data_IF_091502888991
#
_entry.id   IF_091502888991
#
_cell.length_a   1.000
_cell.length_b   1.000
_cell.length_c   1.000
_cell.angle_alpha   90.00
_cell.angle_beta   90.00
_cell.angle_gamma   90.00
#
_symmetry.space_group_name_H-M   'P 1'
#
loop_
_entity.id
_entity.type
_entity.pdbx_description
1 polymer ?
#
# COMPACT_ATOMS: atom_id res chain seq x y z
N UNK A 1 -18.43 -4.75 -5.21
CA UNK A 1 -17.68 -4.70 -3.94
C UNK A 1 -16.30 -4.29 -3.58
N UNK A 2 -15.81 -5.24 -5.04
CA UNK A 2 -14.52 -5.29 -5.30
C UNK A 2 -13.90 -4.29 -5.72
N UNK A 3 -14.20 -3.80 -6.65
CA UNK A 3 -14.13 -2.34 -7.69
C UNK A 3 -13.89 -1.12 -6.55
N UNK A 4 -14.73 -0.90 -5.51
CA UNK A 4 -14.47 0.10 -4.76
C UNK A 4 -13.54 -0.05 -3.30
N UNK A 5 -13.18 -1.55 -2.72
CA UNK A 5 -12.68 -1.59 -2.05
C UNK A 5 -11.20 -1.56 -2.87
N UNK A 6 -10.92 -2.08 -3.69
CA UNK A 6 -9.57 -1.74 -4.74
C UNK A 6 -9.09 -0.25 -5.20
N UNK A 7 -10.50 0.22 -4.98
CA UNK A 7 -10.53 2.13 -5.22
C UNK A 7 -10.00 2.52 -3.61
N UNK A 8 -10.45 2.02 -2.92
CA UNK A 8 -9.94 2.61 -1.35
C UNK A 8 -8.24 2.28 -1.26
N UNK A 9 -7.75 1.07 -1.63
CA UNK A 9 -6.11 0.63 -1.35
C UNK A 9 -5.44 1.52 -2.57
N UNK A 10 -5.74 1.82 -3.72
CA UNK A 10 -5.68 2.73 -4.71
C UNK A 10 -5.46 4.21 -4.30
N UNK A 11 -6.16 4.42 -3.12
CA UNK A 11 -6.64 6.03 -2.85
C UNK A 11 -4.85 5.70 -1.71
N UNK A 12 -5.12 4.73 -0.87
CA UNK A 12 -4.20 4.27 0.26
C UNK A 12 -2.96 4.81 -0.44
N UNK A 13 -2.59 4.00 -1.30
CA UNK A 13 -1.10 3.75 -2.00
C UNK A 13 -1.14 5.25 -2.68
N UNK A 14 -1.58 6.04 -2.84
CA UNK A 14 -1.38 7.30 -3.36
C UNK A 14 -1.21 8.50 -1.85
N UNK A 15 -1.31 8.19 -1.19
CA UNK A 15 -1.98 8.98 0.36
C UNK A 15 -0.64 8.59 0.93
N UNK A 16 0.25 7.04 0.83
CA UNK A 16 1.27 6.67 1.44
C UNK A 16 2.26 7.37 0.55
N UNK A 17 2.36 7.28 -0.69
CA UNK A 17 3.30 8.39 -1.82
C UNK A 17 3.27 9.84 -1.60
N UNK A 18 2.15 10.57 -1.02
CA UNK A 18 2.51 11.93 -0.82
C UNK A 18 2.62 11.95 0.81
N UNK A 19 2.44 10.76 2.24
CA UNK A 19 3.22 11.20 3.00
C UNK A 19 4.68 11.02 2.85
N UNK A 20 4.85 10.24 2.30
CA UNK A 20 6.29 10.00 1.65
C UNK A 20 7.17 11.38 1.26
N UNK A 21 6.54 11.53 0.42
CA UNK A 21 7.05 13.46 -0.51
C UNK A 21 7.08 14.27 0.68
N UNK A 22 6.12 14.25 1.40
CA UNK A 22 6.48 15.01 2.65
C UNK A 22 7.21 14.81 3.90
N UNK A 23 7.03 14.30 3.79
CA UNK A 23 8.35 13.58 4.90
C UNK A 23 9.71 13.70 4.50
N UNK A 24 10.05 13.59 2.91
CA UNK A 24 11.11 13.74 2.14
C UNK A 24 11.67 15.15 2.20
N UNK A 25 10.64 16.07 1.46
CA UNK A 25 11.03 17.55 1.80
C UNK A 25 11.01 17.88 2.98
N UNK A 26 10.50 17.79 3.95
CA UNK A 26 10.63 17.93 5.17
C UNK A 26 12.28 17.79 6.02
N UNK A 27 12.74 16.40 5.79
CA UNK A 27 13.75 15.95 5.82
C UNK A 27 14.90 16.88 5.02
N UNK A 28 15.03 16.77 3.43
CA UNK A 28 15.58 17.57 2.64
C UNK A 28 15.71 19.36 3.59
N UNK A 29 14.52 19.74 3.28
CA UNK A 29 14.77 20.68 4.42
C UNK A 29 15.72 21.17 5.16
N UNK A 30 15.06 20.44 6.28
CA UNK A 30 15.60 20.41 7.68
C UNK A 30 17.56 20.16 7.51
N UNK A 31 17.81 19.22 6.07
CA UNK A 31 19.22 18.55 6.43
C UNK A 31 19.90 19.15 5.76
N UNK A 32 19.09 20.56 5.18
CA UNK A 32 20.14 21.57 4.23
C UNK A 32 20.38 22.65 5.76
N UNK A 33 19.69 23.15 6.50
CA UNK A 33 19.75 23.91 7.52
C UNK A 33 21.20 23.07 8.22
N UNK A 34 21.29 21.62 8.59
CA UNK A 34 21.72 21.18 9.65
C UNK A 34 23.50 20.52 9.28
N UNK A 35 23.24 19.88 7.92
CA UNK A 35 24.89 19.64 7.74
C UNK A 35 24.42 18.42 6.24
N UNK A 36 25.34 18.58 5.35
CA UNK A 36 24.78 17.78 4.22
C UNK A 36 25.87 16.47 4.37
N UNK A 37 25.10 15.20 4.54
CA UNK A 37 25.89 13.80 5.01
C UNK A 37 26.31 13.28 3.63
N UNK A 38 27.80 12.64 3.17
CA UNK A 38 27.74 11.64 2.27
C UNK A 38 26.88 10.85 1.76
N UNK A 39 26.16 10.20 2.33
CA UNK A 39 25.04 9.03 2.06
C UNK A 39 23.73 9.58 1.48
N UNK A 40 23.86 11.11 0.84
CA UNK A 40 22.55 11.35 0.12
C UNK A 40 21.85 11.34 -1.11
N UNK A 41 22.67 11.08 -2.01
CA UNK A 41 22.32 10.37 -3.54
C UNK A 41 21.89 8.74 -2.92
N UNK A 42 21.91 8.23 -2.55
CA UNK A 42 21.46 6.58 -2.42
C UNK A 42 20.34 6.86 -1.33
N UNK A 43 19.96 7.24 -0.29
CA UNK A 43 18.61 7.87 0.12
C UNK A 43 17.65 8.47 -0.48
N UNK A 44 18.49 9.41 -1.30
CA UNK A 44 17.42 10.19 -2.55
C UNK A 44 16.59 9.40 -3.20
N UNK A 45 17.71 8.25 -4.27
CA UNK A 45 17.28 7.48 -5.17
C UNK A 45 16.22 6.30 -4.50
N UNK A 46 16.42 6.20 -3.42
CA UNK A 46 15.71 5.26 -2.30
C UNK A 46 14.23 5.69 -2.26
N UNK A 47 14.23 6.81 -1.71
CA UNK A 47 13.07 7.44 -1.36
C UNK A 47 12.11 8.12 -2.70
N UNK A 48 12.90 8.17 -4.12
CA UNK A 48 12.44 8.20 -5.20
C UNK A 48 11.28 7.42 -5.91
N UNK A 49 12.31 5.93 -5.52
CA UNK A 49 12.09 4.68 -5.96
C UNK A 49 10.81 4.12 -5.18
N UNK A 50 10.59 4.44 -3.98
CA UNK A 50 9.48 4.38 -2.84
C UNK A 50 8.45 4.96 -3.03
N UNK A 51 8.44 6.15 -3.90
CA UNK A 51 7.24 6.45 -4.37
C UNK A 51 6.35 6.52 -5.76
N UNK A 52 7.60 6.13 -6.49
CA UNK A 52 7.02 5.67 -7.84
C UNK A 52 6.63 3.99 -7.83
N UNK A 53 7.16 2.97 -6.65
CA UNK A 53 6.49 1.72 -6.61
C UNK A 53 5.39 2.05 -5.72
N UNK A 54 4.91 3.41 -4.80
CA UNK A 54 3.32 3.54 -4.45
C UNK A 54 2.64 3.60 -5.52
N UNK A 55 2.82 4.49 -6.81
CA UNK A 55 2.29 4.83 -7.81
C UNK A 55 1.84 3.86 -8.73
N UNK A 56 3.07 2.84 -8.54
CA UNK A 56 2.74 1.80 -9.90
C UNK A 56 1.53 0.90 -8.83
N UNK A 57 1.55 0.58 -7.83
CA UNK A 57 0.73 0.00 -6.85
C UNK A 57 -0.82 0.42 -6.68
N UNK A 58 -0.66 1.43 -6.89
CA UNK A 58 -2.08 2.34 -7.13
C UNK A 58 -2.65 1.95 -7.97
N UNK A 59 -2.14 2.01 -9.30
CA UNK A 59 -2.69 1.63 -10.61
C UNK A 59 -2.94 0.29 -10.59
N UNK A 60 -1.93 -0.54 -10.17
CA UNK A 60 -1.81 -1.99 -10.08
C UNK A 60 -3.45 -2.65 -9.22
N UNK A 61 -3.22 -2.27 -8.10
CA UNK A 61 -4.60 -2.73 -7.25
C UNK A 61 -5.82 -2.57 -7.70
N UNK A 62 -6.01 -1.76 -8.76
CA UNK A 62 -7.31 -1.21 -9.28
C UNK A 62 -7.65 -2.50 -10.62
N UNK A 63 -7.10 -3.01 -10.69
CA UNK A 63 -6.90 -4.43 -11.57
C UNK A 63 -7.46 -5.62 -10.53
N UNK A 64 -7.18 -5.95 -9.95
CA UNK A 64 -7.77 -6.59 -8.54
C UNK A 64 -6.54 -7.96 -8.87
N UNK A 65 -6.01 -8.40 -9.72
CA UNK A 65 -5.40 -9.35 -9.86
C UNK A 65 -4.51 -9.90 -8.36
N UNK A 66 -4.28 -11.21 -8.40
CA UNK A 66 -3.54 -11.48 -7.25
C UNK A 66 -2.15 -11.22 -6.98
N UNK A 67 -1.64 -10.69 -8.39
CA UNK A 67 0.00 -10.48 -8.28
C UNK A 67 -0.49 -8.83 -7.82
N UNK A 68 -0.97 -8.34 -8.32
CA UNK A 68 -1.22 -6.51 -7.70
C UNK A 68 -1.38 -6.32 -6.49
N UNK A 69 -1.99 -7.56 -5.46
CA UNK A 69 -2.15 -7.64 -3.91
C UNK A 69 -1.10 -8.41 -3.30
N UNK A 70 -0.24 -9.09 -4.14
CA UNK A 70 1.14 -9.47 -3.27
C UNK A 70 2.12 -8.22 -3.26
N UNK A 71 2.13 -6.88 -4.43
CA UNK A 71 2.51 -6.49 -4.65
C UNK A 71 2.38 -5.21 -3.64
N UNK A 72 1.06 -4.89 -3.18
CA UNK A 72 0.57 -3.91 -2.51
C UNK A 72 1.14 -4.62 -0.94
N UNK A 73 0.75 -5.41 -0.84
CA UNK A 73 1.44 -6.33 0.72
C UNK A 73 2.82 -6.18 1.03
N UNK A 74 3.54 -6.87 0.27
CA UNK A 74 4.97 -6.27 -0.29
C UNK A 74 5.07 -4.84 0.05
N UNK A 75 5.06 -3.80 -0.23
CA UNK A 75 5.18 -2.76 -0.28
C UNK A 75 4.62 -2.11 1.34
N UNK A 76 3.51 -2.46 1.98
CA UNK A 76 2.97 -2.33 3.21
C UNK A 76 3.74 -2.85 3.93
N UNK A 77 4.10 -4.07 3.80
CA UNK A 77 5.67 -4.28 4.89
C UNK A 77 6.76 -3.70 5.15
N UNK A 78 7.10 -3.17 4.08
CA UNK A 78 8.27 -2.62 3.84
C UNK A 78 7.66 -1.16 4.81
N UNK A 79 7.06 -0.34 4.24
CA UNK A 79 6.48 1.23 5.37
C UNK A 79 6.52 0.74 6.56
N UNK A 80 5.93 -0.91 7.07
CA UNK A 80 5.89 -0.97 9.20
C UNK A 80 7.28 -0.61 9.46
N UNK A 81 8.41 -1.28 8.72
CA UNK A 81 9.75 -1.48 9.33
C UNK A 81 10.42 -0.12 9.27
N UNK A 82 9.72 0.78 8.36
CA UNK A 82 10.54 2.24 8.08
C UNK A 82 9.80 3.41 8.93
N UNK A 83 8.68 3.44 8.99
CA UNK A 83 7.91 4.90 10.15
C UNK A 83 6.88 4.18 10.64
N UNK A 84 6.85 5.00 12.03
CA UNK A 84 5.52 5.58 13.02
C UNK A 84 4.74 5.72 12.66
N UNK A 85 4.41 6.46 12.05
CA UNK A 85 2.95 7.56 11.10
C UNK A 85 2.86 6.75 10.17
N UNK A 86 3.70 6.02 9.10
CA UNK A 86 3.21 4.90 8.06
C UNK A 86 2.77 3.95 8.67
N UNK A 87 3.03 3.43 9.77
CA UNK A 87 2.30 2.00 10.39
C UNK A 87 0.35 2.27 10.90
N UNK A 88 -0.16 3.53 10.48
CA UNK A 88 -1.42 3.43 10.73
C UNK A 88 -1.75 3.07 8.79
N UNK A 89 -1.39 3.63 8.08
CA UNK A 89 -1.09 3.41 6.63
C UNK A 89 -1.45 2.09 5.57
N UNK A 90 -0.46 1.21 6.67
CA UNK A 90 0.43 0.28 6.29
C UNK A 90 -0.79 -0.67 7.02
N UNK A 91 -1.12 -0.72 8.48
CA UNK A 91 -2.18 -1.28 8.49
C UNK A 91 -3.54 -1.67 8.41
N UNK A 92 -4.04 -0.11 7.59
CA UNK A 92 -5.23 -0.56 6.60
C UNK A 92 -5.04 -1.01 5.19
N UNK A 93 -3.67 -0.81 4.66
CA UNK A 93 -3.60 -1.24 4.09
C UNK A 93 -3.38 -2.68 3.55
N UNK A 94 -2.76 -3.65 4.35
CA UNK A 94 -2.70 -4.70 5.39
C UNK A 94 -4.07 -5.20 4.82
N UNK A 95 -5.14 -5.03 6.04
CA UNK A 95 -6.28 -5.20 5.89
C UNK A 95 -7.14 -5.27 4.46
N UNK A 96 -7.09 -3.93 4.10
CA UNK A 96 -7.49 -4.38 2.27
C UNK A 96 -7.17 -5.18 1.48
N UNK A 97 -5.35 -5.52 1.88
CA UNK A 97 -5.06 -6.87 0.88
C UNK A 97 -5.17 -7.88 1.48
N UNK A 98 -5.08 -8.42 2.58
CA UNK A 98 -5.26 -9.66 2.93
C UNK A 98 -6.42 -10.21 3.30
N UNK A 99 -7.69 -9.59 3.32
CA UNK A 99 -8.98 -10.11 3.21
C UNK A 99 -9.33 -9.73 2.18
N UNK A 100 -9.58 -10.61 1.09
CA UNK A 100 -10.00 -11.34 0.24
C UNK A 100 -11.63 -11.14 0.29
N UNK A 101 -12.30 -10.26 0.13
CA UNK A 101 -14.03 -10.08 0.22
C UNK A 101 -14.20 -9.98 -0.91
N UNK A 102 -14.17 -11.35 -1.38
CA UNK A 102 -15.00 -12.29 -2.16
C UNK A 102 -16.51 -12.03 -1.58
N UNK A 103 -17.45 -11.99 -2.59
CA UNK A 103 -18.56 -11.91 -2.58
C UNK A 103 -19.36 -13.10 -2.42
N UNK A 104 -18.53 -13.99 -2.73
CA UNK A 104 -19.53 -15.41 -3.00
C UNK A 104 -19.03 -16.02 -1.53
N UNK A 105 -19.72 -15.88 -0.89
CA UNK A 105 -19.83 -17.38 0.70
C UNK A 105 -19.60 -18.35 0.11
N UNK A 106 -17.91 -18.99 0.70
CA UNK A 106 -17.43 -20.17 0.19
C UNK A 106 -18.55 -21.43 0.76
N UNK A 107 -19.67 -21.09 1.54
CA UNK A 107 -20.34 -21.71 2.23
C UNK A 107 -21.81 -21.78 1.53
N UNK A 108 -21.62 -22.39 -0.20
CA UNK A 108 -23.08 -22.96 -0.19
C UNK A 108 -23.51 -24.21 0.54
N UNK A 109 -24.23 -23.82 1.20
CA UNK A 109 -25.55 -24.75 1.95
C UNK A 109 -26.06 -25.67 0.90
N UNK A 110 -25.87 -27.02 0.72
CA UNK A 110 -26.42 -27.78 0.12
C UNK A 110 -27.60 -28.07 0.56
N UNK A 111 -28.30 -26.78 0.00
CA UNK A 111 -30.11 -27.29 -0.34
C UNK A 111 -30.17 -28.01 -1.57
N UNK A 112 -29.68 -29.16 -1.62
CA UNK A 112 -30.37 -30.45 -1.95
C UNK A 112 -30.49 -31.29 -1.05
N UNK A 113 -31.46 -31.60 -0.38
CA UNK A 113 -32.17 -32.48 0.76
C UNK A 113 -33.44 -31.95 1.39
N UNK A 114 -34.31 -32.03 0.16
CA UNK A 114 -35.89 -31.90 0.47
C UNK A 114 -35.88 -32.20 -0.86
N UNK A 115 -36.23 -33.21 -1.48
CA UNK A 115 -37.42 -34.25 -1.59
C UNK A 115 -38.53 -33.97 -2.65
N UNK A 116 -38.45 -34.43 -3.48
CA UNK A 116 -39.97 -35.30 -4.45
C UNK A 116 -41.46 -35.20 -3.72
#
# INVERSE_FOLDING_TARGET
MLNHQNQILSKLHKMAAIVVITLFIYKAVYRFYVDIPQYSVGSFLGVCALIFAHFICAKSVKTGSTSSRFGSIFMTVFMLNNFPIGTVIAVMMLFFSLFKWEKDSTFKLPIELQKS
#
